data_IF_295660834506
#
_entry.id   IF_295660834506
#
_cell.length_a   1.000
_cell.length_b   1.000
_cell.length_c   1.000
_cell.angle_alpha   90.00
_cell.angle_beta   90.00
_cell.angle_gamma   90.00
#
_symmetry.space_group_name_H-M   'P 1'
#
loop_
_entity.id
_entity.type
_entity.pdbx_description
1 polymer ?
#
# COMPACT_ATOMS: atom_id res chain seq x y z
N UNK A 1 14.31 -11.79 41.56
CA UNK A 1 13.08 -12.42 39.66
C UNK A 1 12.80 -10.68 39.25
N UNK A 2 12.99 -10.46 37.81
CA UNK A 2 12.52 -9.70 37.29
C UNK A 2 11.48 -9.75 36.44
N UNK A 3 10.81 -8.86 35.82
CA UNK A 3 9.30 -9.15 35.99
C UNK A 3 9.35 -9.26 34.29
N UNK A 4 8.60 -10.18 34.06
CA UNK A 4 8.85 -10.50 32.07
C UNK A 4 7.61 -9.97 31.13
N UNK A 5 8.07 -9.00 30.18
CA UNK A 5 7.51 -8.52 29.31
C UNK A 5 6.68 -9.10 28.34
N UNK A 6 5.54 -8.74 27.99
CA UNK A 6 5.06 -8.74 26.55
C UNK A 6 4.47 -7.51 26.02
N UNK A 7 4.54 -7.46 24.95
CA UNK A 7 4.34 -5.72 24.59
C UNK A 7 2.99 -5.95 23.10
N UNK A 8 2.27 -5.62 23.31
CA UNK A 8 1.11 -5.09 21.85
C UNK A 8 1.41 -4.07 21.48
N UNK A 9 1.67 -3.59 20.46
CA UNK A 9 1.90 -2.52 19.29
C UNK A 9 0.78 -2.15 18.76
N UNK A 10 -0.20 -1.41 18.89
CA UNK A 10 -1.58 -1.26 18.10
C UNK A 10 -1.21 0.00 17.68
N UNK A 11 -1.16 -0.43 16.08
CA UNK A 11 -0.65 1.15 15.40
C UNK A 11 -2.36 1.32 14.79
N UNK A 12 -2.70 2.62 15.15
CA UNK A 12 -4.31 2.77 14.91
C UNK A 12 -4.50 4.26 14.14
N UNK A 13 -5.13 3.85 12.60
CA UNK A 13 -4.85 5.03 11.61
C UNK A 13 -3.96 4.71 11.34
N UNK A 14 -4.39 4.92 9.88
CA UNK A 14 -3.71 4.93 8.48
C UNK A 14 -4.54 6.26 8.04
N UNK A 15 -3.84 7.32 8.44
CA UNK A 15 -3.99 9.16 7.57
C UNK A 15 -3.21 8.68 6.50
N UNK A 16 -4.13 8.47 5.13
CA UNK A 16 -3.42 8.96 4.25
C UNK A 16 -3.36 10.37 3.94
N UNK A 17 -2.53 10.90 3.98
CA UNK A 17 -2.54 12.22 4.14
C UNK A 17 -2.77 12.81 2.53
N UNK A 18 -3.69 13.94 2.67
CA UNK A 18 -4.17 14.12 1.29
C UNK A 18 -3.47 13.88 -0.11
N UNK A 19 -4.06 13.42 -1.16
CA UNK A 19 -5.18 13.76 -2.31
C UNK A 19 -6.55 13.75 -1.73
N UNK A 20 -6.73 14.14 -0.82
CA UNK A 20 -8.22 14.07 0.18
C UNK A 20 -8.56 12.27 0.24
N UNK A 21 -8.20 11.48 1.67
CA UNK A 21 -9.47 11.74 2.46
C UNK A 21 -10.68 10.88 1.95
N UNK A 22 -11.06 10.93 0.78
CA UNK A 22 -11.59 9.70 0.57
C UNK A 22 -11.04 9.45 -1.14
N UNK A 23 -11.09 7.98 -1.03
CA UNK A 23 -10.53 7.61 -1.89
C UNK A 23 -11.42 7.72 -3.33
N UNK A 24 -10.61 8.15 -4.11
CA UNK A 24 -10.79 8.69 -5.40
C UNK A 24 -10.91 7.59 -6.20
N UNK A 25 -11.63 6.77 -6.52
CA UNK A 25 -11.24 5.66 -7.72
C UNK A 25 -10.89 6.05 -8.70
N UNK A 26 -9.83 5.23 -9.37
CA UNK A 26 -9.03 5.78 -10.47
C UNK A 26 -9.59 5.32 -11.59
N UNK A 27 -10.72 4.57 -11.67
CA UNK A 27 -11.66 3.94 -12.83
C UNK A 27 -12.60 5.39 -12.88
N UNK A 28 -12.89 5.55 -11.90
CA UNK A 28 -14.31 6.70 -12.36
C UNK A 28 -13.45 8.03 -13.07
N UNK A 29 -12.25 8.62 -12.31
CA UNK A 29 -11.56 9.53 -13.18
C UNK A 29 -11.08 9.18 -14.36
N UNK A 30 -10.57 7.85 -14.94
CA UNK A 30 -10.08 7.83 -15.93
C UNK A 30 -11.58 7.71 -17.00
N UNK A 31 -12.14 6.84 -16.51
CA UNK A 31 -13.49 7.18 -17.46
C UNK A 31 -14.16 8.37 -17.72
N UNK A 32 -14.21 9.36 -16.79
CA UNK A 32 -14.48 10.74 -17.35
C UNK A 32 -13.51 11.32 -18.29
N UNK A 33 -12.06 11.13 -17.86
CA UNK A 33 -11.39 11.28 -18.94
C UNK A 33 -11.60 11.02 -20.45
N UNK A 34 -11.89 9.55 -20.59
CA UNK A 34 -12.05 9.00 -21.60
C UNK A 34 -13.35 9.60 -22.79
N UNK A 35 -14.37 9.73 -21.50
CA UNK A 35 -15.45 10.19 -22.35
C UNK A 35 -15.51 11.60 -22.85
N UNK A 36 -14.77 12.64 -21.67
CA UNK A 36 -14.62 13.80 -22.57
C UNK A 36 -13.44 13.50 -24.09
N UNK A 37 -12.49 12.81 -23.96
CA UNK A 37 -11.88 12.79 -25.26
C UNK A 37 -12.72 12.02 -26.45
N UNK A 38 -13.62 11.09 -26.05
CA UNK A 38 -14.65 10.59 -26.77
C UNK A 38 -15.33 11.81 -27.57
N UNK A 39 -16.32 12.79 -26.64
CA UNK A 39 -16.58 13.49 -27.37
C UNK A 39 -16.44 14.24 -28.42
N UNK A 40 -14.79 14.42 -28.70
CA UNK A 40 -14.22 15.26 -29.67
C UNK A 40 -13.66 13.37 -31.25
N UNK A 41 -13.19 12.67 -30.37
CA UNK A 41 -12.63 11.84 -31.28
C UNK A 41 -13.54 10.55 -31.86
N UNK A 42 -14.64 10.58 -31.24
CA UNK A 42 -15.86 9.64 -31.26
C UNK A 42 -15.80 7.98 -32.11
N UNK A 43 -14.32 7.51 -31.60
CA UNK A 43 -14.11 6.49 -32.15
C UNK A 43 -13.40 5.54 -30.99
N UNK A 44 -12.95 6.42 -29.53
CA UNK A 44 -12.61 5.18 -28.77
C UNK A 44 -13.52 3.96 -28.52
N UNK A 45 -13.09 2.22 -28.97
CA UNK A 45 -13.59 1.88 -28.38
C UNK A 45 -13.18 1.10 -27.50
N UNK A 46 -11.95 0.82 -26.82
CA UNK A 46 -11.64 -0.01 -25.72
C UNK A 46 -10.93 1.26 -25.28
N UNK A 47 -10.96 0.96 -23.47
CA UNK A 47 -9.70 1.92 -22.62
C UNK A 47 -9.09 0.67 -21.43
N UNK A 48 -8.01 1.00 -20.88
CA UNK A 48 -7.52 -0.09 -19.60
C UNK A 48 -6.37 0.89 -18.84
N UNK A 49 -6.80 0.48 -17.60
CA UNK A 49 -5.99 1.21 -16.58
C UNK A 49 -4.59 0.21 -16.47
N UNK A 50 -4.80 -1.22 -15.67
CA UNK A 50 -3.97 -2.07 -15.26
C UNK A 50 -3.28 -2.89 -16.77
N UNK A 51 -2.19 -3.27 -16.23
CA UNK A 51 -1.04 -4.37 -17.20
C UNK A 51 -2.28 -5.32 -17.53
N UNK A 52 -3.28 -5.73 -17.42
CA UNK A 52 -4.58 -6.66 -18.15
C UNK A 52 -4.90 -6.55 -19.15
N UNK A 53 -4.55 -4.92 -19.68
CA UNK A 53 -4.89 -4.56 -21.01
C UNK A 53 -4.50 -5.43 -21.80
N UNK A 54 -5.36 -5.27 -23.41
CA UNK A 54 -4.63 -6.02 -24.33
C UNK A 54 -3.16 -4.95 -24.82
N UNK A 55 -3.10 -3.62 -25.10
CA UNK A 55 -1.91 -3.34 -25.66
C UNK A 55 -1.08 -3.29 -24.17
N UNK A 56 -0.78 -3.88 -23.18
CA UNK A 56 0.18 -4.03 -22.25
C UNK A 56 0.81 -5.52 -22.44
N UNK A 57 -0.26 -6.40 -22.92
CA UNK A 57 -0.14 -7.99 -23.25
C UNK A 57 0.89 -8.44 -24.23
N UNK A 58 1.02 -7.10 -25.41
CA UNK A 58 1.74 -7.25 -26.77
C UNK A 58 2.74 -7.57 -26.60
N UNK A 59 3.52 -7.38 -25.65
CA UNK A 59 5.07 -7.11 -25.82
C UNK A 59 5.68 -6.51 -26.43
N UNK A 60 5.29 -5.23 -27.09
CA UNK A 60 6.04 -4.30 -27.58
C UNK A 60 6.78 -4.19 -26.80
N UNK A 61 8.15 -3.79 -27.56
CA UNK A 61 9.38 -3.54 -27.41
C UNK A 61 8.98 -2.32 -26.01
N UNK A 62 9.37 -3.03 -24.75
CA UNK A 62 9.30 -1.41 -23.94
C UNK A 62 9.92 -0.48 -23.83
N UNK A 63 9.72 0.73 -24.88
CA UNK A 63 10.75 1.83 -24.31
C UNK A 63 10.69 2.00 -22.96
N UNK A 64 11.61 2.18 -22.16
CA UNK A 64 11.44 2.16 -20.68
C UNK A 64 11.08 2.80 -19.95
N UNK A 65 10.65 3.94 -20.93
CA UNK A 65 9.24 5.27 -20.81
C UNK A 65 8.11 5.20 -20.29
N UNK A 66 7.65 3.99 -21.07
CA UNK A 66 6.41 3.47 -21.42
C UNK A 66 6.07 2.48 -20.60
N UNK A 67 5.15 2.55 -19.27
CA UNK A 67 4.83 1.38 -18.68
C UNK A 67 3.55 1.54 -17.92
N UNK A 68 2.54 0.39 -17.89
CA UNK A 68 1.39 0.21 -16.63
C UNK A 68 1.37 1.16 -15.64
N UNK A 69 0.24 1.73 -15.04
CA UNK A 69 0.17 2.36 -13.76
C UNK A 69 0.74 1.64 -13.31
N UNK A 70 1.40 2.11 -12.02
CA UNK A 70 2.41 1.48 -10.90
C UNK A 70 1.60 2.10 -9.44
N UNK A 71 1.38 1.50 -8.03
CA UNK A 71 1.28 2.36 -7.32
C UNK A 71 2.80 2.32 -5.99
N UNK A 72 3.18 3.17 -5.46
CA UNK A 72 4.41 3.48 -4.64
C UNK A 72 3.97 4.27 -3.31
N UNK A 73 4.87 3.68 -2.75
CA UNK A 73 4.07 4.44 -1.33
C UNK A 73 5.82 5.24 -1.22
N UNK A 74 5.50 6.37 -0.61
CA UNK A 74 6.87 7.07 -0.44
C UNK A 74 7.17 7.67 1.00
N UNK A 75 6.46 7.38 1.40
CA UNK A 75 6.29 7.82 2.93
C UNK A 75 5.58 7.11 3.96
N UNK A 76 6.03 6.64 5.11
CA UNK A 76 5.27 6.09 5.85
C UNK A 76 5.73 6.53 7.52
N UNK A 77 4.59 7.27 8.51
CA UNK A 77 4.70 7.85 9.69
C UNK A 77 4.18 7.15 10.29
N UNK A 78 4.57 6.93 11.87
CA UNK A 78 3.89 7.04 13.04
C UNK A 78 3.68 8.06 14.28
N UNK A 79 2.95 8.10 14.75
CA UNK A 79 2.77 9.79 14.88
C UNK A 79 1.81 9.11 16.68
N UNK A 80 2.28 9.42 18.10
CA UNK A 80 3.69 9.99 18.31
C UNK A 80 4.52 8.46 18.07
N UNK A 81 5.95 8.73 17.69
CA UNK A 81 7.16 7.62 17.26
C UNK A 81 6.88 6.44 18.40
N UNK A 82 6.91 5.10 18.10
CA UNK A 82 6.92 3.91 18.73
C UNK A 82 8.11 4.02 19.27
N UNK A 83 8.11 3.61 20.66
CA UNK A 83 9.86 3.79 21.33
C UNK A 83 10.68 2.58 20.30
N UNK A 84 11.49 3.02 20.69
CA UNK A 84 13.11 1.75 20.43
C UNK A 84 12.63 1.38 21.38
N UNK A 85 12.26 -0.21 21.22
CA UNK A 85 12.17 -1.30 22.19
C UNK A 85 13.72 -2.29 22.43
N UNK A 86 14.60 -1.65 21.36
CA UNK A 86 15.68 -1.69 21.60
C UNK A 86 16.53 -1.72 22.66
N UNK A 87 15.70 -0.73 23.43
CA UNK A 87 16.41 -0.29 24.81
C UNK A 87 15.55 -1.78 25.23
N UNK A 88 14.76 -2.07 25.37
CA UNK A 88 14.03 -2.83 26.36
C UNK A 88 15.18 -4.64 26.04
N UNK A 89 16.28 -4.06 26.94
CA UNK A 89 17.92 -5.00 26.95
C UNK A 89 16.84 -6.51 27.23
N UNK A 90 18.04 -7.13 27.00
CA UNK A 90 17.74 -8.71 27.00
C UNK A 90 17.24 -9.31 28.42
N UNK A 91 18.17 -8.33 29.24
CA UNK A 91 17.75 -8.77 31.08
C UNK A 91 16.56 -8.58 31.70
N UNK A 92 15.22 -7.41 30.78
CA UNK A 92 14.09 -7.35 30.94
C UNK A 92 12.87 -8.62 30.34
N UNK A 93 13.26 -9.51 30.03
CA UNK A 93 12.41 -10.75 29.41
C UNK A 93 11.16 -10.31 28.50
N UNK A 94 11.56 -9.56 27.71
CA UNK A 94 10.99 -9.36 26.08
C UNK A 94 10.94 -10.68 25.78
N UNK A 95 9.57 -11.51 25.36
CA UNK A 95 8.61 -12.82 25.17
C UNK A 95 7.64 -12.67 23.43
N UNK A 96 7.30 -11.21 23.33
CA UNK A 96 6.74 -11.36 22.42
C UNK A 96 6.01 -9.81 22.35
N UNK A 97 5.77 -9.36 19.92
CA UNK A 97 5.84 -8.36 20.39
C UNK A 97 4.81 -8.86 19.14
N UNK A 98 3.29 -8.12 19.83
CA UNK A 98 2.09 -8.14 18.38
C UNK A 98 2.31 -6.85 17.79
N UNK A 99 2.24 -6.68 16.55
CA UNK A 99 2.10 -5.25 15.51
C UNK A 99 0.60 -5.81 14.89
N UNK A 100 0.11 -4.53 15.12
CA UNK A 100 -1.61 -4.42 14.46
C UNK A 100 -1.74 -3.05 13.47
N UNK A 101 -2.00 -2.80 12.74
CA UNK A 101 -1.95 -2.02 11.65
C UNK A 101 -3.50 -2.24 11.43
N UNK A 102 -4.15 -1.21 12.11
CA UNK A 102 -5.57 -0.97 12.17
C UNK A 102 -6.07 0.14 10.60
N UNK A 103 -6.49 -0.07 9.57
CA UNK A 103 -6.70 0.67 8.72
C UNK A 103 -7.90 0.84 8.72
N UNK A 104 -8.61 2.27 9.04
CA UNK A 104 -9.71 3.25 9.29
C UNK A 104 -10.90 2.97 7.78
N UNK A 105 -10.36 2.79 6.63
CA UNK A 105 -10.90 2.16 5.64
C UNK A 105 -10.38 1.70 4.68
N UNK A 106 -10.96 0.37 4.05
CA UNK A 106 -10.32 -0.14 2.71
C UNK A 106 -9.52 0.54 1.97
N UNK A 107 -8.48 0.05 1.12
CA UNK A 107 -7.86 0.79 0.05
C UNK A 107 -8.61 -0.01 -1.28
N UNK A 108 -9.67 0.30 -1.77
CA UNK A 108 -10.38 -0.35 -3.50
C UNK A 108 -9.50 0.49 -4.39
N UNK A 109 -8.37 -0.16 -4.83
CA UNK A 109 -7.62 0.09 -6.25
C UNK A 109 -7.04 -0.90 -6.53
N UNK A 110 -7.51 -0.62 -8.02
CA UNK A 110 -6.55 -2.44 -8.63
C UNK A 110 -5.15 -2.55 -9.05
N UNK A 111 -4.43 -1.64 -8.50
CA UNK A 111 -2.48 -1.64 -8.17
C UNK A 111 -2.58 -1.91 -7.00
N UNK A 112 -1.89 -2.71 -6.98
CA UNK A 112 -0.66 -3.50 -5.76
C UNK A 112 -0.24 -2.09 -4.88
N UNK A 113 -0.92 -2.10 -3.61
CA UNK A 113 0.10 -0.96 -3.23
C UNK A 113 0.49 -1.97 -1.70
N UNK A 114 1.59 -2.15 -1.66
CA UNK A 114 2.08 -3.00 -0.83
C UNK A 114 3.18 -1.56 0.08
N UNK A 115 2.97 -1.88 1.26
CA UNK A 115 3.72 -0.82 2.44
C UNK A 115 5.09 -2.22 2.72
N UNK A 116 6.20 -1.22 2.72
CA UNK A 116 7.85 -2.02 3.49
C UNK A 116 7.25 -1.16 4.79
N UNK A 117 7.73 -2.17 5.93
CA UNK A 117 7.95 -1.64 7.01
C UNK A 117 9.32 -1.95 8.06
N UNK A 118 10.06 -1.61 8.94
CA UNK A 118 10.96 -2.29 9.57
C UNK A 118 10.25 -2.29 10.74
N UNK A 119 10.24 -3.74 11.34
CA UNK A 119 10.24 -4.54 12.78
C UNK A 119 10.46 -5.12 13.15
N UNK A 120 10.56 -5.06 14.34
CA UNK A 120 11.32 -6.51 15.11
C UNK A 120 10.99 -7.99 14.91
N UNK A 121 11.60 -8.81 14.60
CA UNK A 121 11.28 -9.96 14.57
C UNK A 121 12.06 -10.82 15.20
N UNK A 122 11.84 -11.95 16.01
CA UNK A 122 12.74 -13.06 16.73
C UNK A 122 13.67 -13.87 16.16
N UNK A 123 14.74 -13.74 16.61
CA UNK A 123 15.93 -14.61 15.95
C UNK A 123 16.96 -14.99 16.69
N UNK A 124 16.77 -16.53 17.46
CA UNK A 124 18.10 -16.53 18.26
C UNK A 124 18.07 -16.26 19.39
N UNK A 125 16.66 -16.44 20.00
CA UNK A 125 16.67 -15.73 21.11
C UNK A 125 16.53 -14.28 21.47
N UNK A 126 16.43 -13.48 20.39
CA UNK A 126 16.63 -11.72 19.98
C UNK A 126 15.82 -11.45 19.43
N UNK A 127 15.42 -10.03 19.79
CA UNK A 127 14.78 -9.72 18.37
C UNK A 127 15.84 -8.64 17.42
N UNK A 128 15.27 -8.37 16.60
CA UNK A 128 16.66 -7.97 15.18
C UNK A 128 14.97 -7.66 14.36
N UNK A 129 15.64 -5.95 14.20
CA UNK A 129 14.99 -5.00 12.52
C UNK A 129 15.33 -5.75 11.58
N UNK A 130 14.15 -6.06 10.86
CA UNK A 130 13.53 -6.85 9.77
C UNK A 130 12.79 -5.97 9.05
N UNK A 131 13.20 -5.74 7.58
CA UNK A 131 11.86 -5.36 6.65
C UNK A 131 10.97 -6.38 6.33
N UNK A 132 9.34 -5.58 6.97
CA UNK A 132 8.33 -6.46 6.12
C UNK A 132 7.90 -5.80 5.23
N UNK A 133 6.93 -6.54 4.23
CA UNK A 133 6.29 -6.16 3.41
C UNK A 133 4.70 -6.64 3.49
N UNK A 134 3.61 -5.88 3.17
CA UNK A 134 2.38 -6.27 3.71
C UNK A 134 1.63 -5.61 2.58
N UNK A 135 0.42 -6.02 1.78
CA UNK A 135 -0.67 -5.31 0.96
C UNK A 135 -1.16 -4.67 2.07
N UNK A 136 -1.82 -3.81 1.29
CA UNK A 136 -2.72 -2.46 1.50
C UNK A 136 -4.16 -2.82 1.10
N UNK A 137 -4.71 -3.44 -0.05
CA UNK A 137 -5.55 -3.45 -0.93
C UNK A 137 -6.65 -4.17 -0.02
N UNK A 138 -8.01 -3.80 0.04
CA UNK A 138 -8.97 -4.28 0.49
C UNK A 138 -9.20 -4.93 1.81
N UNK A 139 -7.95 -4.29 2.88
CA UNK A 139 -7.54 -5.19 4.01
C UNK A 139 -7.91 -3.89 5.11
N UNK A 140 -8.34 -4.38 6.14
CA UNK A 140 -8.77 -3.07 7.37
C UNK A 140 -8.01 -3.81 8.10
N UNK A 141 -7.33 -5.07 8.60
CA UNK A 141 -6.77 -4.93 9.66
C UNK A 141 -5.42 -6.27 9.10
N UNK A 142 -4.71 -6.07 9.36
CA UNK A 142 -3.03 -6.32 9.24
C UNK A 142 -2.27 -6.86 10.91
N UNK A 143 -2.00 -8.00 11.05
CA UNK A 143 -1.40 -8.74 12.39
C UNK A 143 -0.60 -9.41 12.10
N UNK A 144 0.64 -8.85 12.89
CA UNK A 144 1.98 -9.80 12.78
C UNK A 144 2.93 -9.80 14.28
N UNK A 145 2.97 -11.21 14.63
CA UNK A 145 3.54 -11.55 16.14
C UNK A 145 4.87 -12.09 15.76
N UNK A 146 5.85 -11.60 16.42
CA UNK A 146 6.54 -11.62 16.52
C UNK A 146 7.26 -12.17 17.90
N UNK A 147 8.01 -13.46 18.30
CA UNK A 147 8.35 -14.70 19.17
C UNK A 147 9.96 -14.65 19.07
N UNK A 148 10.01 -13.98 20.47
CA UNK A 148 11.58 -14.60 20.76
C UNK A 148 12.33 -15.63 20.75
N UNK A 149 11.64 -16.86 20.96
CA UNK A 149 11.94 -18.32 20.54
C UNK A 149 10.47 -18.84 20.54
N UNK A 150 11.20 -20.09 19.72
CA UNK A 150 10.28 -20.94 19.50
C UNK A 150 9.55 -21.64 20.79
N UNK A 151 7.94 -22.14 20.84
CA UNK A 151 8.15 -23.05 22.31
C UNK A 151 7.38 -21.70 23.96
N UNK A 152 7.46 -20.30 23.65
CA UNK A 152 7.08 -19.55 24.73
C UNK A 152 5.70 -19.99 25.26
N UNK A 153 5.52 -20.28 26.68
CA UNK A 153 4.29 -20.65 27.23
C UNK A 153 3.96 -19.59 27.57
N UNK A 154 3.10 -18.81 27.07
CA UNK A 154 2.11 -17.54 28.54
C UNK A 154 1.31 -17.27 29.56
N UNK A 155 2.43 -18.37 30.21
CA UNK A 155 1.48 -18.26 31.39
C UNK A 155 2.37 -18.15 32.84
N UNK A 156 1.45 -17.16 33.81
CA UNK A 156 2.33 -17.01 35.16
C UNK A 156 1.87 -15.26 35.46
N UNK A 157 2.25 -15.47 36.78
CA UNK A 157 1.82 -14.56 37.14
C UNK A 157 2.22 -12.99 37.19
N UNK A 158 3.84 -13.42 36.15
CA UNK A 158 4.49 -12.17 36.47
C UNK A 158 4.86 -11.60 35.04
N UNK A 159 4.17 -11.96 34.14
CA UNK A 159 3.74 -11.17 32.67
C UNK A 159 3.05 -9.89 32.35
N UNK A 160 4.09 -9.12 32.42
CA UNK A 160 3.50 -7.82 32.22
C UNK A 160 2.64 -7.05 30.86
N UNK A 161 1.76 -6.74 30.83
CA UNK A 161 1.04 -6.09 29.26
C UNK A 161 1.45 -4.88 29.07
N UNK A 162 2.46 -4.80 27.79
CA UNK A 162 2.70 -3.31 27.27
C UNK A 162 1.90 -3.05 26.37
N UNK A 163 1.31 -1.55 26.07
CA UNK A 163 1.10 -1.36 24.85
C UNK A 163 1.06 0.15 24.32
N UNK A 164 1.20 0.26 23.55
CA UNK A 164 1.65 1.31 22.86
C UNK A 164 0.43 1.40 21.39
N UNK A 165 0.06 3.00 21.00
CA UNK A 165 -0.66 3.10 19.94
C UNK A 165 -0.03 4.30 19.26
N UNK A 166 0.19 4.11 18.09
CA UNK A 166 0.21 5.63 17.12
C UNK A 166 -0.33 5.72 16.12
N UNK A 167 -0.89 6.96 15.38
CA UNK A 167 -1.26 7.50 14.51
C UNK A 167 -0.39 6.56 13.17
N UNK A 168 -0.59 5.88 12.51
CA UNK A 168 -0.06 5.22 11.59
C UNK A 168 -0.43 5.82 9.94
N UNK A 169 0.20 6.67 9.21
CA UNK A 169 0.03 7.34 8.29
C UNK A 169 1.05 6.98 6.80
N UNK A 170 0.29 7.09 5.76
CA UNK A 170 1.17 6.56 4.44
C UNK A 170 0.54 7.38 3.26
N UNK A 171 1.88 8.31 2.40
CA UNK A 171 1.63 8.40 1.49
C UNK A 171 1.30 7.65 -0.05
N UNK A 172 0.71 7.31 -0.43
CA UNK A 172 1.07 6.34 -1.78
C UNK A 172 0.20 7.55 -3.16
N UNK A 173 1.30 7.14 -4.02
CA UNK A 173 1.64 7.65 -5.70
C UNK A 173 1.12 6.57 -6.36
N UNK A 174 0.62 7.21 -7.54
CA UNK A 174 0.88 6.42 -8.67
C UNK A 174 1.19 7.38 -9.89
N UNK A 175 2.09 6.46 -10.68
CA UNK A 175 2.67 6.76 -11.75
C UNK A 175 2.93 5.77 -13.25
N UNK A 176 3.12 6.01 -14.50
CA UNK A 176 3.28 5.38 -15.54
C UNK A 176 2.08 5.91 -16.17
N UNK A 177 0.97 4.98 -17.04
CA UNK A 177 0.45 5.48 -18.15
C UNK A 177 -0.87 4.47 -17.92
N UNK A 178 -2.71 4.84 -18.84
CA UNK A 178 -3.24 3.87 -19.16
C UNK A 178 -3.11 4.17 -20.71
N UNK A 179 -3.92 3.20 -21.13
CA UNK A 179 -4.51 3.15 -22.81
C UNK A 179 -5.41 3.41 -23.23
N UNK A 180 -5.89 3.52 -24.14
CA UNK A 180 -6.78 3.38 -24.80
C UNK A 180 -6.78 3.30 -26.50
N UNK A 181 -7.88 2.34 -27.11
CA UNK A 181 -8.10 2.06 -28.46
C UNK A 181 -8.85 2.61 -29.73
N UNK A 182 -8.03 2.97 -30.57
CA UNK A 182 -9.07 3.91 -31.38
C UNK A 182 -9.34 3.07 -32.58
N UNK A 183 -10.84 3.27 -33.36
CA UNK A 183 -10.89 2.45 -34.61
C UNK A 183 -10.94 4.07 -35.69
N UNK A 184 -9.87 3.36 -36.80
CA UNK A 184 -10.28 4.53 -37.97
C UNK A 184 -11.46 4.08 -38.75
N UNK A 185 -12.26 4.76 -39.15
CA UNK A 185 -13.61 4.75 -39.68
C UNK A 185 -13.36 4.21 -41.44
N UNK A 186 -12.76 4.84 -41.64
CA UNK A 186 -12.03 4.47 -43.29
C UNK A 186 -11.23 3.27 -43.77
N UNK A 187 -10.23 2.62 -42.94
CA UNK A 187 -9.37 1.49 -42.36
C UNK A 187 -9.49 0.39 -41.77
N UNK A 188 -10.46 0.27 -41.25
CA UNK A 188 -10.23 -1.26 -39.95
C UNK A 188 -8.93 -1.28 -39.36
N UNK A 189 -8.44 0.02 -39.31
CA UNK A 189 -6.89 -0.30 -38.40
C UNK A 189 -7.50 0.12 -36.95
N UNK A 190 -7.17 -0.53 -36.46
CA UNK A 190 -6.74 -0.16 -34.75
C UNK A 190 -5.38 0.20 -34.21
N UNK A 191 -5.63 1.62 -33.72
CA UNK A 191 -4.55 2.06 -33.38
C UNK A 191 -4.39 2.40 -31.49
N UNK A 192 -3.26 2.63 -31.09
CA UNK A 192 -3.25 2.77 -29.41
C UNK A 192 -2.85 3.90 -28.84
N UNK A 193 -3.46 4.39 -27.88
CA UNK A 193 -2.50 5.76 -27.07
C UNK A 193 -2.38 5.00 -25.97
N UNK A 194 -1.57 6.22 -25.51
CA UNK A 194 -1.26 6.52 -24.30
C UNK A 194 -1.57 7.70 -23.34
N UNK A 195 -1.94 7.83 -22.14
CA UNK A 195 -1.80 8.63 -20.75
C UNK A 195 -1.21 8.71 -19.84
N UNK A 196 -0.73 9.91 -19.68
CA UNK A 196 0.27 9.48 -18.37
C UNK A 196 -0.81 9.77 -17.15
N UNK A 197 -0.95 8.89 -16.23
CA UNK A 197 -1.65 8.60 -14.61
C UNK A 197 -1.51 10.67 -14.13
N UNK A 198 -0.51 11.34 -14.10
CA UNK A 198 -0.96 12.07 -13.85
C UNK A 198 -1.98 13.16 -14.51
N UNK A 199 -2.11 13.19 -16.00
CA UNK A 199 -3.27 13.71 -16.54
C UNK A 199 -4.71 14.34 -15.64
N UNK A 200 -4.83 12.60 -14.95
CA UNK A 200 -5.97 12.45 -14.06
C UNK A 200 -6.21 13.74 -12.92
N UNK A 201 -5.11 14.22 -12.80
CA UNK A 201 -5.18 15.19 -11.75
C UNK A 201 -5.70 16.45 -11.96
N UNK A 202 -5.58 16.89 -13.00
CA UNK A 202 -6.34 17.74 -13.54
C UNK A 202 -8.11 18.00 -13.57
N UNK A 203 -8.37 16.70 -13.55
CA UNK A 203 -10.00 16.56 -13.37
C UNK A 203 -10.53 16.87 -12.24
N UNK A 204 -9.44 16.29 -11.09
CA UNK A 204 -9.91 16.06 -9.57
C UNK A 204 -10.19 17.58 -9.32
N UNK A 205 -9.69 18.59 -9.90
CA UNK A 205 -9.48 20.09 -9.18
C UNK A 205 -10.71 20.68 -9.86
N UNK A 206 -11.45 20.51 -10.89
CA UNK A 206 -12.57 21.09 -11.13
C UNK A 206 -13.99 20.12 -10.22
#
# INVERSE_FOLDING_TARGET
MHPTLVVGILLRMVTLTRVSGEMVNLYDVAEQYIDELNRTMKNITTWGLTDQYSYWKRGLDQQDEVYPIRAHISTITCEPPVDAYDSINSDAGLLLITYVWNLTKRIYCPFLVSAKVQVLQGANSAFKKKNITFTMNNTTLVRKVAVAFRGIRLKGKHIRIFQQTCRFSAKVTFDGFFAYQTESRDENKTEYHTVQVKMLQNILKN
#
